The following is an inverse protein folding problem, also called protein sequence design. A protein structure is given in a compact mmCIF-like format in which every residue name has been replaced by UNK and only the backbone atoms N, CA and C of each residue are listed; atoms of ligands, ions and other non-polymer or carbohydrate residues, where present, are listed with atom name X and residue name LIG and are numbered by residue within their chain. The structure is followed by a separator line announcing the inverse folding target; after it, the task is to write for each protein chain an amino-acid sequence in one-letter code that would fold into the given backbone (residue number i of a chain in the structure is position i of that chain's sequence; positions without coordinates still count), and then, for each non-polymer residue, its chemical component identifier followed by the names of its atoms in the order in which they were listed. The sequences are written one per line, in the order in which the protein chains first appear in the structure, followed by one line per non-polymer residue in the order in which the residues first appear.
data_IF_089884107626
#
_entry.id   IF_089884107626
#
_cell.length_a   1.000
_cell.length_b   1.000
_cell.length_c   1.000
_cell.angle_alpha   90.00
_cell.angle_beta   90.00
_cell.angle_gamma   90.00
#
_symmetry.space_group_name_H-M   'P 1'
#
loop_
_entity.id
_entity.type
_entity.pdbx_description
1 polymer ?
#
# COMPACT_ATOMS: atom_id res chain seq x y z
N UNK A 1 10.89 -12.87 12.34
CA UNK A 1 11.29 -13.83 11.66
C UNK A 1 10.50 -13.31 10.76
N UNK A 2 10.99 -12.94 8.98
CA UNK A 2 10.57 -12.38 8.22
C UNK A 2 9.23 -13.30 7.61
N UNK A 3 7.90 -12.43 7.94
CA UNK A 3 6.94 -13.79 7.80
C UNK A 3 6.57 -14.04 6.16
N UNK A 4 6.10 -15.32 6.36
CA UNK A 4 5.96 -15.91 4.60
C UNK A 4 4.88 -14.87 3.96
N UNK A 5 4.78 -15.02 2.44
CA UNK A 5 3.42 -14.41 2.13
C UNK A 5 2.12 -14.99 2.36
N UNK A 6 1.03 -14.49 2.47
CA UNK A 6 -0.41 -15.05 2.72
C UNK A 6 -0.62 -16.08 1.73
N UNK A 7 -1.27 -17.29 2.53
CA UNK A 7 -1.62 -17.86 2.11
C UNK A 7 -2.54 -17.96 0.56
N UNK A 8 -3.38 -17.15 0.42
CA UNK A 8 -3.97 -16.56 -0.67
C UNK A 8 -3.55 -15.35 -1.68
N UNK A 9 -2.09 -15.22 -1.30
CA UNK A 9 -1.43 -14.63 -2.01
C UNK A 9 -1.42 -14.42 -3.74
N UNK A 10 -2.29 -13.74 -4.24
CA UNK A 10 -2.89 -14.66 -5.72
C UNK A 10 -1.82 -13.46 -6.97
N UNK A 11 -1.10 -12.96 -8.00
CA UNK A 11 -0.98 -12.26 -8.73
C UNK A 11 -2.02 -11.83 -9.49
N UNK A 12 -2.15 -10.94 -9.63
CA UNK A 12 -2.72 -10.03 -10.47
C UNK A 12 -1.88 -9.53 -11.98
N UNK A 13 -3.00 -9.80 -13.11
CA UNK A 13 -2.20 -9.09 -14.11
C UNK A 13 -2.20 -7.40 -14.28
N UNK A 14 -1.17 -6.91 -14.66
CA UNK A 14 -0.79 -5.18 -14.37
C UNK A 14 -1.94 -4.57 -15.23
N UNK A 15 -2.21 -5.11 -16.28
CA UNK A 15 -3.37 -4.86 -16.71
C UNK A 15 -4.98 -4.71 -16.72
N UNK A 16 -5.03 -5.36 -15.23
CA UNK A 16 -6.40 -5.31 -14.29
C UNK A 16 -5.85 -4.56 -13.17
N UNK A 17 -4.72 -4.09 -12.62
CA UNK A 17 -4.44 -3.66 -10.98
C UNK A 17 -5.22 -2.19 -10.66
N UNK A 18 -5.67 -1.75 -11.50
CA UNK A 18 -6.44 -0.56 -11.51
C UNK A 18 -7.78 -1.17 -10.79
N UNK A 19 -8.39 -2.14 -10.92
CA UNK A 19 -9.58 -2.80 -10.92
C UNK A 19 -9.83 -2.82 -9.43
N UNK A 20 -7.99 -2.64 -8.99
CA UNK A 20 -8.42 -3.01 -7.20
C UNK A 20 -8.59 -1.60 -6.77
N UNK A 21 -8.22 -0.70 -7.02
CA UNK A 21 -8.70 0.82 -6.66
C UNK A 21 -10.11 1.20 -7.18
N UNK A 22 -11.11 1.01 -8.41
CA UNK A 22 -11.50 1.71 -8.67
C UNK A 22 -12.92 1.81 -7.88
N UNK A 23 -13.07 1.09 -7.19
CA UNK A 23 -13.99 1.32 -5.90
C UNK A 23 -13.95 2.49 -4.79
N UNK A 24 -12.85 2.93 -4.99
CA UNK A 24 -12.26 4.21 -3.58
C UNK A 24 -12.13 3.82 -2.40
N UNK A 25 -11.22 2.51 -2.10
CA UNK A 25 -10.79 2.09 -0.79
C UNK A 25 -9.94 3.44 -0.53
N UNK A 26 -10.11 3.66 1.05
CA UNK A 26 -9.00 3.83 1.74
C UNK A 26 -8.00 2.95 1.78
N UNK A 27 -6.33 3.08 1.36
CA UNK A 27 -5.28 2.69 1.05
C UNK A 27 -4.63 2.12 2.90
N UNK A 28 -3.87 1.37 2.88
CA UNK A 28 -2.55 1.17 3.83
C UNK A 28 -1.17 1.73 2.78
N UNK A 29 -0.24 2.73 3.25
CA UNK A 29 0.77 3.74 2.37
C UNK A 29 2.08 2.38 2.93
N UNK A 30 2.59 2.07 2.46
CA UNK A 30 4.29 1.44 3.18
C UNK A 30 5.31 1.53 2.63
N UNK A 31 6.27 1.69 2.77
CA UNK A 31 7.44 2.24 2.29
C UNK A 31 8.67 1.89 3.46
N UNK A 32 9.88 1.55 3.03
CA UNK A 32 11.50 1.35 3.79
C UNK A 32 12.26 2.02 3.08
N UNK A 33 13.48 2.87 3.50
CA UNK A 33 14.56 3.27 3.10
C UNK A 33 15.57 3.01 4.77
N UNK A 34 16.74 3.06 3.99
CA UNK A 34 17.81 2.89 4.94
C UNK A 34 17.94 2.07 6.08
N UNK A 35 16.95 1.30 6.14
CA UNK A 35 17.19 -0.03 7.36
C UNK A 35 15.79 0.36 7.82
N UNK A 36 15.05 1.44 7.79
CA UNK A 36 13.78 1.77 8.17
C UNK A 36 12.42 1.25 7.34
N UNK A 37 11.17 1.13 7.92
CA UNK A 37 9.68 1.12 7.45
C UNK A 37 8.99 1.48 8.17
N UNK A 38 7.75 2.28 7.63
CA UNK A 38 6.54 2.62 8.26
C UNK A 38 5.74 2.56 7.10
N UNK A 39 4.30 2.13 8.04
CA UNK A 39 3.06 2.02 7.08
C UNK A 39 2.33 2.98 7.48
N UNK A 40 1.72 4.20 6.79
CA UNK A 40 0.27 5.33 7.43
C UNK A 40 -0.76 4.20 6.50
N UNK A 41 -2.18 5.43 6.94
CA UNK A 41 -3.62 5.38 6.38
C UNK A 41 -3.20 6.01 4.95
N UNK A 42 -4.01 6.10 3.68
CA UNK A 42 -4.41 7.05 3.31
C UNK A 42 -5.85 6.73 2.39
N UNK A 43 -6.66 8.08 2.28
CA UNK A 43 -7.96 7.93 2.01
C UNK A 43 -7.71 8.62 0.54
N UNK A 44 -6.78 9.26 0.13
CA UNK A 44 -6.14 10.12 -0.93
C UNK A 44 -5.35 8.99 -2.20
N UNK A 45 -6.09 7.97 -2.40
CA UNK A 45 -5.13 7.43 -3.42
C UNK A 45 -6.12 6.83 -4.63
N UNK A 46 -5.91 6.79 -5.52
CA UNK A 46 -7.13 7.14 -6.59
C UNK A 46 -5.71 6.33 -7.75
N UNK A 47 -6.60 5.51 -8.89
CA UNK A 47 -6.22 4.98 -10.27
C UNK A 47 -5.91 6.25 -11.01
N UNK A 48 -4.71 6.40 -12.00
CA UNK A 48 -4.49 6.91 -12.78
C UNK A 48 -4.20 6.49 -14.08
N UNK A 49 -4.06 5.70 -14.51
CA UNK A 49 -4.07 4.94 -15.76
C UNK A 49 -3.85 3.41 -15.91
N UNK A 50 -4.14 2.75 -16.92
CA UNK A 50 -4.55 1.22 -17.16
C UNK A 50 -3.56 0.64 -17.36
N UNK A 51 -2.70 1.27 -18.68
CA UNK A 51 -1.53 0.48 -18.91
C UNK A 51 -0.36 1.43 -19.78
N UNK A 52 1.16 1.58 -19.05
CA UNK A 52 1.06 0.86 -17.89
C UNK A 52 0.25 1.19 -16.70
N UNK A 53 0.14 0.75 -15.40
CA UNK A 53 -1.07 1.20 -14.41
C UNK A 53 -0.20 1.96 -13.82
N UNK A 54 -1.04 3.22 -13.46
CA UNK A 54 -0.50 3.91 -12.22
C UNK A 54 -1.43 4.50 -11.83
N UNK A 55 -0.87 5.08 -10.27
CA UNK A 55 -1.86 5.45 -8.71
C UNK A 55 -1.55 6.77 -8.60
N UNK A 56 -2.17 7.48 -8.27
CA UNK A 56 -1.77 8.98 -6.98
C UNK A 56 -2.34 8.56 -5.76
N UNK A 57 -1.30 9.30 -5.43
CA UNK A 57 -1.34 9.37 -3.52
C UNK A 57 -1.21 10.65 -3.04
N UNK A 58 -1.72 11.02 -2.05
CA UNK A 58 -1.00 12.30 -1.59
C UNK A 58 -0.61 11.75 -0.39
N UNK A 59 0.64 12.45 0.43
CA UNK A 59 1.35 12.05 1.21
C UNK A 59 2.32 13.29 1.89
N UNK A 60 1.40 13.61 2.99
CA UNK A 60 1.95 14.47 3.74
C UNK A 60 3.04 15.48 4.14
N UNK A 61 4.15 16.06 3.72
CA UNK A 61 5.45 16.44 4.29
C UNK A 61 5.29 16.26 5.67
N UNK A 62 4.79 16.17 6.49
CA UNK A 62 5.28 16.11 7.72
C UNK A 62 5.13 14.47 8.41
N UNK A 63 4.45 14.05 7.32
CA UNK A 63 4.84 11.71 7.48
C UNK A 63 5.95 11.65 7.70
N UNK A 64 6.44 10.12 8.48
CA UNK A 64 7.28 9.62 8.36
C UNK A 64 7.42 8.78 6.91
N UNK A 65 6.33 8.23 6.44
CA UNK A 65 5.96 7.46 5.21
C UNK A 65 7.12 8.30 4.11
N UNK A 66 6.25 9.66 4.12
CA UNK A 66 6.88 10.34 2.55
C UNK A 66 8.61 10.25 2.81
N UNK A 67 8.78 10.83 4.03
CA UNK A 67 10.99 10.61 4.10
C UNK A 67 11.15 9.43 3.53
N UNK A 68 10.39 8.47 3.89
CA UNK A 68 10.93 6.67 2.91
C UNK A 68 10.40 6.62 2.02
N UNK A 69 9.51 7.46 1.12
CA UNK A 69 9.21 7.10 -0.56
C UNK A 69 9.54 8.28 -1.00
N UNK A 70 10.40 8.80 -0.33
CA UNK A 70 11.30 10.17 -1.33
C UNK A 70 12.88 9.62 -1.38
N UNK A 71 13.13 8.79 0.04
CA UNK A 71 14.66 8.33 -0.21
C UNK A 71 15.03 7.33 -0.81
N UNK A 72 13.62 5.97 -0.82
CA UNK A 72 13.92 4.65 -1.43
C UNK A 72 13.07 4.77 -3.11
N UNK A 73 12.47 5.75 -4.29
CA UNK A 73 11.78 6.02 -4.81
C UNK A 73 10.87 4.67 -4.66
N UNK A 74 10.16 4.54 -3.32
CA UNK A 74 9.66 2.86 -3.81
C UNK A 74 8.19 2.85 -2.87
N UNK A 75 7.48 2.50 -2.98
CA UNK A 75 5.81 2.46 -1.71
C UNK A 75 5.11 1.45 -2.47
N UNK A 76 4.36 0.76 -1.33
CA UNK A 76 3.19 -0.37 -2.07
C UNK A 76 1.83 0.61 -1.43
N UNK A 77 1.02 0.43 -1.96
CA UNK A 77 -0.91 0.39 -1.66
C UNK A 77 -1.48 -0.85 -1.33
N UNK A 78 -2.15 -0.86 0.10
CA UNK A 78 -2.64 -2.24 -0.04
C UNK A 78 -4.03 -1.79 1.00
N UNK A 79 -4.87 -2.76 0.73
CA UNK A 79 -6.49 -3.00 0.85
C UNK A 79 -6.85 -2.91 2.31
N UNK A 80 -6.48 -2.65 3.20
CA UNK A 80 -6.90 -3.17 4.52
C UNK A 80 -8.68 -3.46 4.78
N UNK A 81 -8.77 -4.52 5.35
CA UNK A 81 -10.16 -5.31 5.17
C UNK A 81 -10.82 -5.00 6.54
N UNK A 82 -11.90 -5.15 7.08
CA UNK A 82 -12.73 -4.62 8.09
C UNK A 82 -12.10 -5.10 9.06
N UNK A 83 -12.00 -6.18 9.45
CA UNK A 83 -11.19 -6.57 10.59
C UNK A 83 -9.86 -5.66 11.05
N UNK A 84 -9.58 -5.05 9.68
CA UNK A 84 -7.93 -3.82 10.51
C UNK A 84 -9.03 -2.64 10.49
N UNK A 85 -10.02 -2.04 10.48
CA UNK A 85 -10.45 -0.86 10.75
C UNK A 85 -9.82 -0.17 11.95
N UNK A 86 -9.88 -0.79 13.02
CA UNK A 86 -9.37 -0.12 14.16
C UNK A 86 -7.88 0.12 13.53
N UNK A 87 -6.92 -1.10 13.74
CA UNK A 87 -5.75 -0.49 13.35
C UNK A 87 -5.36 0.67 12.23
N UNK A 88 -6.24 0.41 11.08
CA UNK A 88 -6.37 1.45 9.90
C UNK A 88 -6.37 3.09 10.84
N UNK A 89 -6.85 3.27 11.75
CA UNK A 89 -7.11 4.62 12.43
C UNK A 89 -6.26 4.55 12.81
N UNK A 90 -5.45 3.66 13.56
CA UNK A 90 -4.90 4.23 14.90
C UNK A 90 -3.31 4.13 14.18
N UNK A 91 -2.82 3.79 13.20
CA UNK A 91 -1.83 3.84 11.89
C UNK A 91 -1.55 5.11 11.47
N UNK A 92 -2.58 5.27 10.99
CA UNK A 92 -2.96 6.95 10.52
C UNK A 92 -3.33 8.26 11.40
N UNK A 93 -3.83 7.77 12.44
CA UNK A 93 -3.35 8.51 13.77
C UNK A 93 -1.74 9.08 14.56
N UNK A 94 -1.03 7.90 14.48
CA UNK A 94 0.11 7.82 15.16
C UNK A 94 0.96 8.07 13.99
N UNK A 95 2.03 9.05 14.40
CA UNK A 95 3.02 8.96 13.71
C UNK A 95 4.54 8.55 14.04
N UNK A 96 5.04 8.27 13.15
CA UNK A 96 6.05 7.28 13.78
C UNK A 96 7.37 7.93 14.03
N UNK A 97 7.38 9.52 13.51
CA UNK A 97 8.12 10.66 14.19
C UNK A 97 8.14 10.73 15.51
N UNK A 98 6.73 10.50 16.11
CA UNK A 98 7.01 10.62 17.77
C UNK A 98 6.47 9.34 18.47
N UNK A 99 6.08 8.50 17.59
CA UNK A 99 5.80 6.88 18.11
C UNK A 99 6.88 5.70 17.48
N UNK A 100 8.16 5.80 17.30
CA UNK A 100 8.90 5.19 16.13
C UNK A 100 8.51 3.60 16.49
N UNK A 101 7.87 3.08 17.55
CA UNK A 101 7.50 1.84 17.53
C UNK A 101 6.11 1.15 17.35
N UNK A 102 5.25 2.43 16.69
CA UNK A 102 3.99 2.17 16.39
C UNK A 102 3.48 1.24 15.80
N UNK A 103 4.28 0.75 14.70
CA UNK A 103 3.58 -0.86 13.98
C UNK A 103 3.43 -1.66 14.91
N UNK A 104 4.77 -2.22 15.85
CA UNK A 104 4.90 -3.14 16.93
C UNK A 104 3.51 -2.59 18.09
N UNK A 105 3.57 -1.41 18.41
CA UNK A 105 2.35 -1.17 19.60
C UNK A 105 0.65 -1.98 18.75
N UNK A 106 0.54 -1.21 17.56
CA UNK A 106 -0.54 -1.52 16.54
C UNK A 106 -0.82 -3.26 16.02
N UNK A 107 0.60 -3.91 16.45
CA UNK A 107 0.51 -5.75 15.59
C UNK A 107 0.12 -5.48 14.35
N UNK A 108 0.83 -4.57 13.37
CA UNK A 108 1.41 -4.14 12.46
C UNK A 108 2.40 -5.50 11.85
N UNK A 109 1.81 -6.59 11.12
CA UNK A 109 2.60 -7.45 10.77
C UNK A 109 3.04 -6.94 9.09
N UNK A 110 4.05 -7.87 8.96
CA UNK A 110 5.07 -7.14 7.41
C UNK A 110 5.36 -8.45 7.07
N UNK A 111 5.09 -8.57 5.74
CA UNK A 111 5.94 -9.38 4.94
C UNK A 111 6.86 -9.07 3.69
N UNK A 112 7.33 -9.71 2.88
CA UNK A 112 8.00 -9.11 1.21
C UNK A 112 7.14 -9.98 0.38
N UNK A 113 6.71 -9.77 -0.98
CA UNK A 113 6.80 -10.66 -1.75
C UNK A 113 7.80 -11.14 -2.79
N UNK A 114 7.92 -11.99 -3.05
CA UNK A 114 9.06 -12.67 -4.67
C UNK A 114 9.51 -11.45 -5.33
N UNK A 115 11.25 -11.10 -5.33
CA UNK A 115 11.28 -10.11 -6.11
C UNK A 115 11.28 -9.20 -5.37
N UNK A 116 10.57 -8.63 -4.61
CA UNK A 116 10.30 -7.45 -4.35
C UNK A 116 11.06 -7.25 -2.18
N UNK A 117 11.66 -7.48 -2.27
CA UNK A 117 12.60 -7.49 -1.24
C UNK A 117 12.75 -5.96 -0.18
N UNK A 118 12.88 -5.24 -1.14
CA UNK A 118 12.91 -3.63 -0.51
C UNK A 118 11.82 -3.32 0.03
N UNK A 119 10.10 -3.63 -0.35
CA UNK A 119 9.06 -2.90 -0.40
C UNK A 119 8.24 -3.60 1.15
N UNK A 120 8.29 -3.33 1.95
CA UNK A 120 7.79 -3.99 2.96
C UNK A 120 5.69 -4.36 2.77
N UNK A 121 5.46 -5.11 2.68
CA UNK A 121 3.92 -5.62 2.49
C UNK A 121 3.23 -5.73 3.94
N UNK A 122 1.61 -4.86 4.14
CA UNK A 122 0.85 -5.36 5.06
C UNK A 122 0.44 -6.89 5.23
N UNK A 123 0.48 -7.51 5.96
CA UNK A 123 -0.31 -9.04 6.17
C UNK A 123 -1.98 -8.59 6.24
N UNK A 124 -3.20 -9.65 6.23
CA UNK A 124 -4.22 -9.48 6.27
C UNK A 124 -5.03 -8.84 4.92
N UNK A 125 -4.80 -7.40 4.34
CA UNK A 125 -5.03 -6.86 3.44
C UNK A 125 -5.56 -7.75 2.10
N UNK A 126 -6.33 -6.99 1.81
CA UNK A 126 -7.19 -8.08 0.81
C UNK A 126 -6.73 -7.92 -0.93
N UNK A 127 -5.61 -6.58 -0.88
CA UNK A 127 -4.38 -6.42 -2.14
C UNK A 127 -3.19 -5.77 -1.90
N UNK A 128 -2.43 -5.78 -2.81
CA UNK A 128 -1.41 -5.40 -2.52
C UNK A 128 -0.58 -4.44 -4.19
N UNK A 129 -0.43 -3.53 -3.87
CA UNK A 129 0.06 -2.66 -5.40
C UNK A 129 1.89 -1.97 -4.47
N UNK A 130 2.78 -2.71 -5.61
CA UNK A 130 4.03 -2.38 -5.21
C UNK A 130 4.46 -1.12 -6.57
N UNK A 131 4.75 0.14 -6.16
CA UNK A 131 5.16 1.61 -7.00
C UNK A 131 6.24 1.69 -7.26
N UNK A 132 6.54 1.98 -8.03
CA UNK A 132 8.13 3.03 -8.28
C UNK A 132 7.25 4.47 -8.25
N UNK A 133 7.72 5.43 -7.61
CA UNK A 133 7.45 6.71 -7.83
C UNK A 133 7.86 6.72 -9.04
N UNK A 134 7.09 7.96 -10.11
CA UNK A 134 7.55 8.63 -11.15
C UNK A 134 7.73 9.96 -10.38
N UNK A 135 8.99 10.32 -10.56
CA UNK A 135 9.59 11.58 -9.99
C UNK A 135 8.68 13.37 -10.77
N UNK A 136 7.93 13.60 -9.62
CA UNK A 136 7.20 14.93 -10.34
C UNK A 136 7.39 16.08 -9.07
N UNK A 137 8.23 16.62 -9.31
CA UNK A 137 9.03 17.70 -7.86
C UNK A 137 7.74 18.73 -8.00
N UNK A 138 7.13 18.91 -8.71
CA UNK A 138 5.75 20.32 -8.69
C UNK A 138 4.74 20.07 -7.87
N UNK A 139 4.73 18.64 -8.38
CA UNK A 139 3.59 17.78 -7.48
C UNK A 139 3.43 17.81 -6.04
N UNK A 140 4.88 16.91 -5.98
CA UNK A 140 4.89 17.11 -4.75
C UNK A 140 5.04 17.56 -3.89
N UNK A 141 5.30 18.91 -4.70
CA UNK A 141 6.01 19.98 -3.16
C UNK A 141 5.35 20.82 -3.04
N UNK A 142 3.89 20.93 -4.28
CA UNK A 142 2.85 21.91 -4.47
C UNK A 142 1.50 21.51 -3.77
N UNK A 143 1.23 19.90 -4.05
CA UNK A 143 0.35 19.37 -3.75
C UNK A 143 0.20 17.93 -2.64
N UNK A 144 1.21 17.75 -2.40
CA UNK A 144 1.88 16.68 -1.87
C UNK A 144 1.64 15.07 -2.52
N UNK A 145 1.36 15.51 -3.54
CA UNK A 145 0.61 14.37 -4.63
C UNK A 145 1.67 13.68 -5.46
N UNK A 146 2.08 12.22 -5.18
CA UNK A 146 2.46 11.44 -5.19
C UNK A 146 2.22 10.87 -6.97
N UNK A 147 3.01 10.46 -7.64
CA UNK A 147 2.72 10.00 -8.71
C UNK A 147 3.49 8.38 -8.85
N UNK A 148 2.73 7.41 -9.14
CA UNK A 148 4.03 5.78 -8.95
C UNK A 148 3.17 5.27 -9.90
N UNK A 149 3.93 4.37 -11.06
CA UNK A 149 3.74 3.56 -11.50
C UNK A 149 3.65 1.73 -11.12
N UNK A 150 2.59 1.03 -10.92
CA UNK A 150 2.25 0.07 -10.51
C UNK A 150 3.57 -1.18 -10.98
N UNK A 151 4.32 -1.86 -10.46
CA UNK A 151 5.26 -2.62 -10.79
C UNK A 151 5.29 -4.12 -10.64
N UNK A 152 4.13 -4.54 -9.75
CA UNK A 152 3.50 -5.59 -9.02
C UNK A 152 2.54 -5.44 -8.11
N UNK A 153 1.38 -6.73 -8.59
CA UNK A 153 0.12 -6.14 -7.77
C UNK A 153 -0.62 -7.94 -7.55
N UNK A 154 -1.16 -8.06 -6.03
CA UNK A 154 -1.37 -9.02 -5.70
C UNK A 154 -2.56 -9.22 -4.85
N UNK A 155 -3.78 -10.20 -5.06
CA UNK A 155 -4.95 -9.81 -4.13
C UNK A 155 -5.27 -11.02 -3.56
N UNK A 156 -5.75 -11.38 -2.36
CA UNK A 156 -6.68 -12.63 -1.89
C UNK A 156 -7.52 -12.92 -2.62
N UNK A 157 -7.17 -14.41 -3.57
CA UNK A 157 -8.02 -14.97 -4.26
C UNK A 157 -9.47 -15.04 -4.13
N UNK A 158 -9.60 -15.25 -2.62
CA UNK A 158 -11.51 -15.64 -2.11
C UNK A 158 -12.38 -14.17 -2.15
N UNK A 159 -11.83 -12.89 -2.42
CA UNK A 159 -12.29 -11.56 -2.93
C UNK A 159 -11.74 -10.84 -3.92
N UNK A 160 -11.30 -11.15 -4.41
CA UNK A 160 -11.28 -10.83 -5.64
C UNK A 160 -9.66 -12.17 -6.74
N UNK A 161 -10.59 -12.52 -7.97
CA UNK A 161 -10.21 -13.72 -8.71
C UNK A 161 -11.14 -12.96 -10.17
N UNK A 162 -10.09 -13.37 -11.24
CA UNK A 162 -10.68 -13.08 -12.64
C UNK A 162 -10.25 -11.63 -13.01
N UNK A 163 -9.88 -10.85 -12.23
CA UNK A 163 -9.89 -9.49 -12.21
C UNK A 163 -11.33 -8.72 -11.61
N UNK A 164 -11.98 -9.21 -10.98
CA UNK A 164 -13.36 -9.17 -10.68
C UNK A 164 -13.01 -8.97 -8.91
N UNK A 165 -13.80 -8.19 -8.11
CA UNK A 165 -14.03 -7.85 -6.91
C UNK A 165 -15.34 -9.01 -6.56
N UNK A 166 -15.19 -9.96 -5.30
CA UNK A 166 -16.11 -10.70 -5.18
C UNK A 166 -16.91 -10.80 -3.72
N UNK A 167 -17.13 -9.77 -3.29
CA UNK A 167 -17.19 -9.16 -1.91
C UNK A 167 -18.43 -9.96 -1.23
N UNK A 168 -19.57 -10.17 -2.18
CA UNK A 168 -20.74 -10.84 -1.57
C UNK A 168 -20.53 -12.27 -1.17
N UNK A 169 -19.49 -13.05 -1.99
CA UNK A 169 -19.44 -14.11 -1.71
C UNK A 169 -17.62 -14.42 -0.65
N UNK A 170 -17.12 -13.32 -0.34
CA UNK A 170 -15.92 -13.45 0.66
C UNK A 170 -16.37 -13.71 1.92
N UNK A 171 -15.25 -14.38 2.19
CA UNK A 171 -14.90 -14.88 3.68
C UNK A 171 -15.29 -13.46 4.64
N UNK A 172 -15.78 -13.71 6.08
CA UNK A 172 -15.47 -12.49 6.95
C UNK A 172 -13.92 -12.52 6.97
#
# INVERSE_FOLDING_TARGET
MPTTAPEHFTPVPLNKAYRLLNHGPTVLVSAAHAGEHNVMAAAWACALDFSPPKVTVVIDKATRTRELVEGSGTFALQLPTLAMAAMTVAIGTDSAKTHPDKLQQHGVELFHAPDHAHTPLVQGCAAWLVCRVIPEPHNQQTYDLFIGEVVAAWADERVFRNGHWEFDTAPD
#
